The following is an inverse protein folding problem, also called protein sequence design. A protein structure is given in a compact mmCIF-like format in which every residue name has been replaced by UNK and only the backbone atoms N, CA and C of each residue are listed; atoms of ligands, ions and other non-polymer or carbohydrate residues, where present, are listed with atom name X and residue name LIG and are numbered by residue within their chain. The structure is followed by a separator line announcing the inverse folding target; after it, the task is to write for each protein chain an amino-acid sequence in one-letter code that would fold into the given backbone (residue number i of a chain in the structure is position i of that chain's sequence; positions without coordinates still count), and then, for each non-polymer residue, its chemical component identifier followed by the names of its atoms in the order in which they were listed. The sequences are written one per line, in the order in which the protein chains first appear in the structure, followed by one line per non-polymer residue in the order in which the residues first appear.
data_IF_427036240614
#
_entry.id   IF_427036240614
#
_cell.length_a   1.000
_cell.length_b   1.000
_cell.length_c   1.000
_cell.angle_alpha   90.00
_cell.angle_beta   90.00
_cell.angle_gamma   90.00
#
_symmetry.space_group_name_H-M   'P 1'
#
loop_
_entity.id
_entity.type
_entity.pdbx_description
1 polymer ?
#
# COMPACT_ATOMS: atom_id res chain seq x y z
N UNK A 1 54.97 26.73 -4.27
CA UNK A 1 54.27 25.67 -3.48
C UNK A 1 52.73 26.02 -3.80
N UNK A 2 52.26 25.23 -4.26
CA UNK A 2 50.78 24.89 -4.96
C UNK A 2 49.81 24.53 -3.90
N UNK A 3 49.31 25.11 -3.44
CA UNK A 3 48.12 24.96 -2.01
C UNK A 3 47.40 24.21 -2.87
N UNK A 4 46.94 23.32 -3.39
CA UNK A 4 45.88 21.87 -3.31
C UNK A 4 44.78 22.13 -2.71
N UNK A 5 43.99 23.12 -3.26
CA UNK A 5 42.46 23.22 -1.83
C UNK A 5 41.24 21.84 -2.38
N UNK A 6 41.50 21.32 -1.73
CA UNK A 6 40.36 19.56 -1.75
C UNK A 6 39.12 20.98 -1.30
N UNK A 7 38.41 20.40 -2.60
CA UNK A 7 37.03 20.81 -2.52
C UNK A 7 36.20 19.72 -1.38
N UNK A 8 35.71 20.15 -0.92
CA UNK A 8 35.34 19.72 0.23
C UNK A 8 33.48 19.46 -0.65
N UNK A 9 33.59 17.54 -0.83
CA UNK A 9 31.83 18.19 -1.39
C UNK A 9 31.05 18.26 -0.11
N UNK A 10 30.41 19.09 -0.76
CA UNK A 10 29.04 19.97 -0.19
C UNK A 10 28.72 18.44 -0.19
N UNK A 11 28.36 17.87 1.38
CA UNK A 11 27.48 17.30 1.13
C UNK A 11 25.54 17.48 0.54
N UNK A 12 25.27 17.17 -0.22
CA UNK A 12 24.17 17.55 -1.02
C UNK A 12 22.83 16.98 -0.45
N UNK A 13 22.11 18.28 0.58
CA UNK A 13 21.39 17.77 1.77
C UNK A 13 19.95 17.15 1.09
N UNK A 14 19.98 15.97 1.29
CA UNK A 14 18.80 14.95 0.75
C UNK A 14 17.51 16.15 1.37
N UNK A 15 16.56 16.14 0.33
CA UNK A 15 15.75 17.30 -0.16
C UNK A 15 13.97 16.00 -0.02
N UNK A 16 13.65 15.88 1.07
CA UNK A 16 12.65 14.99 1.47
C UNK A 16 10.90 15.66 1.47
N UNK A 17 9.74 15.24 0.97
CA UNK A 17 8.46 15.57 0.98
C UNK A 17 8.07 14.41 1.08
N UNK A 18 6.59 14.45 1.55
CA UNK A 18 5.73 13.40 2.69
C UNK A 18 4.46 13.35 2.40
N UNK A 19 3.44 12.20 2.05
CA UNK A 19 2.26 12.34 1.48
C UNK A 19 2.04 11.22 2.08
N UNK A 20 1.02 11.59 2.67
CA UNK A 20 0.27 10.56 4.08
C UNK A 20 -1.03 11.46 4.79
N UNK A 21 -1.89 10.65 4.92
CA UNK A 21 -3.22 11.16 5.30
C UNK A 21 -3.35 11.10 6.92
N UNK A 22 -2.59 10.49 7.17
CA UNK A 22 -2.06 10.53 9.02
C UNK A 22 -1.25 11.55 9.29
N UNK A 23 -1.51 12.69 10.35
CA UNK A 23 -1.07 13.54 10.57
C UNK A 23 0.29 13.37 11.19
N UNK A 24 0.22 12.37 12.20
CA UNK A 24 1.46 11.65 12.97
C UNK A 24 2.43 11.30 12.77
N UNK A 25 2.06 10.49 11.24
CA UNK A 25 3.22 9.47 10.35
C UNK A 25 4.16 11.12 9.89
N UNK A 26 3.57 11.99 9.47
CA UNK A 26 4.22 13.18 8.63
C UNK A 26 5.08 13.59 9.88
N UNK A 27 4.63 14.17 10.70
CA UNK A 27 5.16 14.96 11.87
C UNK A 27 6.00 13.91 12.18
N UNK A 28 6.10 12.40 12.67
CA UNK A 28 7.61 11.17 12.80
C UNK A 28 8.09 11.75 12.02
N UNK A 29 7.93 11.52 10.66
CA UNK A 29 8.75 11.79 9.08
C UNK A 29 9.68 13.20 9.39
N UNK A 30 9.13 14.39 9.80
CA UNK A 30 9.79 15.55 9.60
C UNK A 30 10.49 15.17 10.89
N UNK A 31 10.69 14.84 12.03
CA UNK A 31 10.98 14.66 13.21
C UNK A 31 12.53 13.93 12.89
N UNK A 32 12.67 12.92 12.02
CA UNK A 32 13.48 12.12 12.14
C UNK A 32 14.22 12.78 11.05
N UNK A 33 13.69 13.31 9.85
CA UNK A 33 14.32 14.20 8.75
C UNK A 33 15.15 15.20 9.08
N UNK A 34 15.07 15.88 10.68
CA UNK A 34 15.41 16.95 10.62
C UNK A 34 16.98 16.23 12.13
N UNK A 35 16.39 14.85 12.48
CA UNK A 35 17.61 14.40 13.42
C UNK A 35 18.68 14.10 12.52
N UNK A 36 18.59 13.14 11.05
CA UNK A 36 19.22 13.05 10.02
C UNK A 36 20.13 14.42 9.21
N UNK A 37 19.96 15.05 9.64
CA UNK A 37 20.16 16.79 8.47
C UNK A 37 19.91 16.67 7.11
N UNK A 38 18.42 15.93 7.00
CA UNK A 38 17.72 16.11 5.88
C UNK A 38 16.74 17.26 5.87
N UNK A 39 16.74 17.96 4.62
CA UNK A 39 15.86 18.80 4.55
C UNK A 39 14.45 18.30 4.04
N UNK A 40 13.14 18.64 5.24
CA UNK A 40 12.32 18.52 4.92
C UNK A 40 11.47 19.49 4.05
N UNK A 41 11.24 19.29 2.96
CA UNK A 41 10.42 20.56 2.25
C UNK A 41 9.34 20.58 2.41
N UNK A 42 8.36 20.05 2.05
CA UNK A 42 7.20 20.32 2.30
C UNK A 42 6.28 18.99 2.13
N UNK A 43 5.00 18.65 2.83
CA UNK A 43 3.77 17.75 3.34
C UNK A 43 2.50 17.81 2.54
N UNK A 44 1.82 16.38 2.69
CA UNK A 44 0.60 17.12 1.87
C UNK A 44 -0.45 15.95 2.79
N UNK A 45 -1.33 15.66 2.58
CA UNK A 45 -2.81 14.78 3.08
C UNK A 45 -2.81 13.96 1.97
N UNK A 46 -2.54 14.38 0.16
CA UNK A 46 -2.79 13.61 -0.45
C UNK A 46 -1.63 14.40 -1.69
N UNK A 47 -1.43 13.87 -2.90
CA UNK A 47 -0.35 14.00 -3.92
C UNK A 47 -0.67 15.39 -4.29
N UNK A 48 -1.75 15.71 -4.80
CA UNK A 48 -2.31 17.23 -5.34
C UNK A 48 -2.17 18.33 -4.14
N UNK A 49 -2.11 17.93 -2.99
CA UNK A 49 -1.97 18.78 -1.97
C UNK A 49 -0.65 19.00 -1.39
N UNK A 50 0.66 18.26 -1.77
CA UNK A 50 1.89 18.05 -1.81
C UNK A 50 2.11 19.59 -3.13
N UNK A 51 1.25 18.53 -4.43
CA UNK A 51 2.07 19.47 -5.47
C UNK A 51 1.52 20.82 -5.55
N UNK A 52 0.58 21.47 -4.94
CA UNK A 52 0.35 22.63 -4.78
C UNK A 52 1.15 23.72 -3.90
N UNK A 53 1.53 22.68 -2.68
CA UNK A 53 2.49 23.86 -2.16
C UNK A 53 3.87 23.98 -1.82
N UNK A 54 4.01 22.78 -3.31
CA UNK A 54 5.52 22.63 -3.41
C UNK A 54 6.07 23.91 -4.17
N UNK A 55 5.35 24.61 -5.02
CA UNK A 55 5.73 26.00 -5.79
C UNK A 55 6.58 25.86 -6.38
N UNK A 56 6.91 24.85 -6.99
CA UNK A 56 9.00 24.55 -7.49
C UNK A 56 10.18 24.61 -6.86
N UNK A 57 9.87 24.17 -6.04
CA UNK A 57 11.31 23.34 -4.99
C UNK A 57 11.44 22.42 -5.59
N UNK A 58 12.61 22.34 -5.45
CA UNK A 58 13.53 20.99 -5.62
C UNK A 58 13.22 19.84 -4.94
N UNK A 59 13.35 18.65 -4.81
CA UNK A 59 13.17 17.89 -4.02
C UNK A 59 13.58 16.49 -4.29
N UNK A 60 14.46 15.56 -3.48
CA UNK A 60 15.13 14.28 -4.14
C UNK A 60 13.67 13.52 -3.88
N UNK A 61 13.24 13.20 -2.85
CA UNK A 61 12.33 11.95 -2.49
C UNK A 61 11.25 12.00 -2.09
N UNK A 62 10.29 11.52 -2.67
CA UNK A 62 8.53 11.62 -1.70
C UNK A 62 8.59 10.23 -1.38
N UNK A 63 8.24 10.41 0.16
CA UNK A 63 7.48 9.65 0.89
C UNK A 63 6.59 8.87 0.52
N UNK A 64 5.48 8.38 -0.15
CA UNK A 64 4.38 8.48 -0.51
C UNK A 64 3.40 7.15 0.14
N UNK A 65 1.93 7.17 1.33
CA UNK A 65 1.38 6.50 1.38
C UNK A 65 0.69 6.02 0.59
N UNK A 66 0.70 4.45 0.48
CA UNK A 66 -0.60 4.28 -0.51
C UNK A 66 -2.19 4.49 -0.40
N UNK A 67 -2.71 4.43 1.04
CA UNK A 67 -3.61 4.60 1.51
C UNK A 67 -4.50 5.72 1.80
N UNK A 68 -4.66 6.80 0.50
CA UNK A 68 -4.65 8.49 1.13
C UNK A 68 -6.22 8.86 0.98
N UNK A 69 -6.93 7.52 0.73
CA UNK A 69 -8.59 7.63 0.74
C UNK A 69 -9.18 8.63 -0.34
N UNK A 70 -8.09 9.24 -1.05
CA UNK A 70 -8.24 10.53 -2.31
C UNK A 70 -9.10 10.16 -3.24
N UNK A 71 -9.73 8.75 -3.43
CA UNK A 71 -10.33 8.30 -4.70
C UNK A 71 -9.66 8.11 -5.91
N UNK A 72 -8.10 8.42 -6.06
CA UNK A 72 -6.87 8.93 -6.95
C UNK A 72 -5.64 7.14 -7.15
N UNK A 73 -5.75 6.66 -8.05
CA UNK A 73 -4.82 5.62 -8.71
C UNK A 73 -4.05 5.99 -8.19
N UNK A 74 -3.28 4.45 -7.36
CA UNK A 74 -2.05 4.62 -6.90
C UNK A 74 -0.95 4.59 -8.04
N UNK A 75 -1.16 4.51 -9.57
CA UNK A 75 -0.07 4.80 -10.74
C UNK A 75 -0.28 5.98 -11.00
N UNK A 76 -1.23 6.73 -10.49
CA UNK A 76 -1.30 7.99 -10.82
C UNK A 76 -0.78 9.48 -9.72
N UNK A 77 -0.86 8.20 -8.51
CA UNK A 77 -0.33 9.34 -7.51
C UNK A 77 1.21 9.08 -7.44
N UNK A 78 1.71 7.97 -8.16
CA UNK A 78 3.53 7.43 -8.25
C UNK A 78 3.94 8.51 -9.56
N UNK A 79 3.37 8.66 -10.41
CA UNK A 79 3.15 9.44 -11.56
C UNK A 79 3.96 10.84 -11.75
N UNK A 80 2.24 11.07 -10.58
CA UNK A 80 2.58 12.72 -9.78
C UNK A 80 3.93 13.21 -9.29
N UNK A 81 4.05 12.55 -8.35
CA UNK A 81 5.35 12.47 -7.64
C UNK A 81 6.57 12.76 -8.61
N UNK A 82 6.34 11.35 -9.67
CA UNK A 82 8.12 11.63 -9.94
C UNK A 82 7.84 12.56 -11.15
N UNK A 83 6.41 13.25 -11.97
CA UNK A 83 6.64 14.60 -12.49
C UNK A 83 7.72 15.60 -11.82
N UNK A 84 7.95 15.54 -10.66
CA UNK A 84 8.32 16.69 -9.95
C UNK A 84 9.76 16.30 -10.17
N UNK A 85 10.69 15.30 -10.20
CA UNK A 85 12.15 14.81 -10.45
C UNK A 85 12.13 13.73 -9.20
N UNK A 86 11.34 13.66 -8.42
CA UNK A 86 11.55 12.97 -6.98
C UNK A 86 11.87 11.68 -7.21
N UNK A 87 12.36 10.82 -6.67
CA UNK A 87 12.48 9.32 -6.50
C UNK A 87 11.17 8.69 -5.55
N UNK A 88 10.10 7.97 -6.11
CA UNK A 88 9.30 7.60 -5.02
C UNK A 88 9.68 6.32 -4.02
N UNK A 89 9.63 6.85 -2.76
CA UNK A 89 9.66 5.89 -1.99
C UNK A 89 8.37 5.76 -1.39
N UNK A 90 7.39 4.37 -1.67
CA UNK A 90 6.53 3.55 -0.81
C UNK A 90 6.93 3.53 0.64
N UNK A 91 6.13 4.20 1.92
CA UNK A 91 5.78 4.32 3.13
C UNK A 91 4.41 3.18 3.25
N UNK A 92 4.45 2.03 3.37
CA UNK A 92 2.55 1.67 3.80
C UNK A 92 2.70 0.54 4.93
N UNK A 93 1.55 0.28 5.02
CA UNK A 93 1.13 -1.09 5.76
C UNK A 93 1.21 -2.23 5.07
N UNK A 94 2.09 -3.17 5.73
CA UNK A 94 2.80 -4.50 4.82
C UNK A 94 0.90 -5.15 4.26
N UNK A 95 -0.17 -5.29 4.66
CA UNK A 95 -1.12 -5.45 4.21
C UNK A 95 -1.93 -5.60 2.80
N UNK A 96 -1.04 -4.41 1.84
CA UNK A 96 -1.62 -4.45 0.69
C UNK A 96 -0.74 -4.92 -0.63
N UNK A 97 -0.85 -6.24 -0.68
CA UNK A 97 0.39 -6.34 -1.75
C UNK A 97 0.28 -6.50 -3.31
N UNK A 98 -1.19 -6.04 -3.42
CA UNK A 98 -1.60 -5.54 -4.65
C UNK A 98 -1.22 -4.22 -4.87
N UNK A 99 -1.21 -3.14 -4.21
CA UNK A 99 -1.15 -2.13 -4.51
C UNK A 99 0.00 -1.34 -4.09
N UNK A 100 1.37 -2.29 -3.50
CA UNK A 100 2.54 -2.73 -3.32
C UNK A 100 3.24 -2.66 -5.21
N UNK A 101 2.24 -3.94 -5.63
CA UNK A 101 2.77 -4.28 -6.86
C UNK A 101 2.59 -3.62 -8.23
N UNK A 102 1.49 -2.35 -7.74
CA UNK A 102 1.03 -1.34 -8.80
C UNK A 102 1.65 -0.49 -8.34
N UNK A 103 2.59 0.31 -7.26
CA UNK A 103 3.24 1.20 -7.20
C UNK A 103 4.92 1.32 -7.71
N UNK A 104 5.44 -0.24 -7.49
CA UNK A 104 7.00 -0.78 -8.10
C UNK A 104 6.73 -0.76 -9.85
N UNK A 105 4.86 -1.37 -10.36
CA UNK A 105 5.06 -1.21 -11.60
C UNK A 105 4.68 0.23 -12.63
N UNK A 106 4.13 1.26 -11.49
CA UNK A 106 4.22 2.34 -12.19
C UNK A 106 5.46 3.28 -11.96
N UNK A 107 6.78 2.43 -11.54
CA UNK A 107 8.08 3.24 -11.09
C UNK A 107 8.69 3.79 -9.85
N UNK A 108 7.64 3.66 -9.03
CA UNK A 108 8.04 3.94 -7.25
C UNK A 108 9.70 3.02 -7.01
N UNK A 109 10.50 3.65 -6.44
CA UNK A 109 12.01 3.13 -6.35
C UNK A 109 12.41 2.30 -5.18
N UNK A 110 11.24 1.92 -4.41
CA UNK A 110 11.44 0.91 -3.37
C UNK A 110 9.80 0.95 -2.99
N UNK A 111 9.91 0.23 -1.43
CA UNK A 111 8.99 0.33 -0.59
C UNK A 111 9.87 -0.30 1.16
N UNK A 112 8.72 0.29 1.60
CA UNK A 112 9.20 0.12 3.32
C UNK A 112 7.67 0.42 4.27
N UNK A 113 7.64 -0.60 5.08
CA UNK A 113 6.87 -0.57 5.40
C UNK A 113 6.54 0.42 6.87
N UNK A 114 5.55 1.00 7.24
CA UNK A 114 5.80 1.59 8.59
C UNK A 114 5.61 1.36 9.47
N UNK A 115 5.74 -0.31 9.50
CA UNK A 115 6.51 -0.68 10.90
C UNK A 115 8.16 -0.72 11.21
N UNK A 116 8.58 -0.06 9.88
CA UNK A 116 10.14 -0.03 9.93
C UNK A 116 10.59 0.80 11.07
N UNK A 117 11.76 0.48 11.81
CA UNK A 117 12.09 1.28 12.80
C UNK A 117 12.71 2.56 11.51
N UNK A 118 12.68 3.70 12.43
CA UNK A 118 12.94 4.90 11.52
C UNK A 118 14.64 5.18 11.16
N UNK A 119 15.33 4.35 11.73
CA UNK A 119 16.63 4.21 10.68
C UNK A 119 16.77 3.51 9.70
N UNK A 120 16.10 2.20 9.42
CA UNK A 120 15.65 1.59 8.23
C UNK A 120 15.02 2.88 7.18
N UNK A 121 13.82 3.67 7.50
CA UNK A 121 13.23 4.40 6.83
C UNK A 121 14.14 5.44 5.95
N UNK A 122 14.61 5.94 7.12
CA UNK A 122 16.52 7.14 6.35
C UNK A 122 17.17 6.76 5.44
N UNK A 123 17.83 5.26 5.77
CA UNK A 123 18.37 4.91 4.80
C UNK A 123 17.71 4.19 3.54
N UNK A 124 16.34 4.29 3.93
CA UNK A 124 16.00 3.69 2.60
C UNK A 124 15.97 5.17 1.48
N UNK A 125 15.36 6.23 2.12
CA UNK A 125 15.36 7.85 1.42
C UNK A 125 16.97 8.22 1.11
N UNK A 126 17.84 8.40 1.63
CA UNK A 126 19.18 7.93 1.39
C UNK A 126 19.71 6.94 0.21
N UNK A 127 19.04 6.00 -0.02
CA UNK A 127 19.24 5.42 -1.62
C UNK A 127 18.48 5.90 -2.43
N UNK A 128 17.41 6.15 -2.63
CA UNK A 128 16.63 6.41 -3.41
C UNK A 128 16.88 7.59 -3.67
N UNK A 129 17.63 8.67 -2.50
CA UNK A 129 18.18 9.98 -3.27
C UNK A 129 19.36 9.99 -3.74
N UNK A 130 19.86 8.90 -3.76
CA UNK A 130 21.10 8.49 -4.84
C UNK A 130 21.02 8.13 -6.44
N UNK A 131 19.67 8.18 -6.58
CA UNK A 131 18.80 7.92 -7.54
C UNK A 131 18.56 6.16 -8.19
N UNK A 132 19.26 5.35 -6.63
CA UNK A 132 19.30 4.12 -6.69
C UNK A 132 17.76 3.29 -6.16
N UNK A 133 17.50 2.52 -6.74
CA UNK A 133 15.75 1.31 -6.15
C UNK A 133 16.62 0.69 -5.27
N UNK A 134 15.91 0.77 -4.21
CA UNK A 134 15.82 -0.13 -2.78
C UNK A 134 15.75 -2.10 -3.57
N UNK A 135 16.53 -2.93 -3.20
CA UNK A 135 16.19 -4.48 -3.58
C UNK A 135 15.30 -4.86 -2.65
N UNK A 136 13.76 -4.63 -3.48
CA UNK A 136 12.36 -4.94 -2.80
C UNK A 136 12.47 -6.27 -3.06
N UNK A 137 13.95 -7.30 -3.62
CA UNK A 137 12.99 -8.69 -3.89
C UNK A 137 13.14 -9.58 -3.02
N UNK A 138 13.96 -9.39 -1.34
CA UNK A 138 13.34 -10.53 -0.57
C UNK A 138 11.93 -9.60 0.15
N UNK A 139 11.60 -8.02 -0.53
CA UNK A 139 9.80 -7.92 0.33
C UNK A 139 9.46 -8.28 -1.35
N UNK A 140 9.44 -8.18 -2.26
CA UNK A 140 8.33 -8.79 -3.69
C UNK A 140 8.28 -10.58 -3.21
N UNK A 141 9.55 -11.44 -3.34
CA UNK A 141 9.83 -12.49 -2.84
C UNK A 141 8.64 -12.60 -1.17
N UNK A 142 8.80 -12.16 -0.37
CA UNK A 142 8.67 -12.13 0.56
C UNK A 142 6.66 -11.65 0.90
N UNK A 143 6.63 -10.71 0.46
CA UNK A 143 5.11 -10.41 0.15
C UNK A 143 4.93 -11.39 -1.31
N UNK A 144 4.95 -11.83 -1.90
CA UNK A 144 4.86 -12.83 -3.24
C UNK A 144 4.55 -14.23 -2.11
N UNK A 145 5.23 -14.84 -1.13
CA UNK A 145 5.39 -15.58 -0.87
C UNK A 145 4.40 -15.88 0.40
N UNK A 146 4.33 -14.70 1.05
CA UNK A 146 3.03 -14.39 2.23
C UNK A 146 1.64 -14.27 1.72
N UNK A 147 1.70 -13.83 0.25
CA UNK A 147 0.37 -13.49 -0.25
C UNK A 147 -0.15 -14.82 -1.25
N UNK A 148 0.92 -15.79 -2.03
CA UNK A 148 0.28 -16.83 -2.65
C UNK A 148 0.22 -18.22 -1.09
N UNK A 149 1.22 -17.71 -0.38
CA UNK A 149 0.90 -19.04 0.82
C UNK A 149 -0.24 -18.72 1.67
N UNK A 150 -0.61 -16.75 1.75
CA UNK A 150 -1.54 -16.35 2.57
C UNK A 150 -2.88 -16.08 1.99
N UNK A 151 -3.01 -16.18 0.36
CA UNK A 151 -3.72 -16.39 -0.40
C UNK A 151 -4.70 -17.99 0.34
N UNK A 152 -5.90 -18.04 0.67
CA UNK A 152 -6.51 -19.37 0.54
C UNK A 152 -6.74 -20.01 -1.06
N UNK A 153 -6.05 -21.12 -1.64
CA UNK A 153 -6.16 -21.41 -2.94
C UNK A 153 -7.82 -21.54 -3.65
N UNK A 154 -8.71 -20.39 -3.70
CA UNK A 154 -10.22 -20.88 -3.94
C UNK A 154 -9.90 -21.30 -5.19
N UNK A 155 -11.23 -21.82 -5.24
CA UNK A 155 -11.52 -22.32 -6.80
C UNK A 155 -12.81 -21.45 -7.28
N UNK A 156 -12.81 -21.54 -8.94
CA UNK A 156 -13.66 -20.76 -9.42
C UNK A 156 -15.10 -20.26 -8.81
N UNK A 157 -15.30 -21.41 -8.09
CA UNK A 157 -16.94 -21.54 -7.79
C UNK A 157 -16.87 -20.93 -6.16
N UNK A 158 -15.93 -21.24 -5.60
CA UNK A 158 -15.55 -21.09 -4.02
C UNK A 158 -15.76 -19.46 -3.56
N UNK A 159 -15.27 -18.84 -5.05
CA UNK A 159 -14.67 -17.32 -5.59
C UNK A 159 -16.08 -16.65 -5.75
N UNK A 160 -17.47 -17.36 -6.68
CA UNK A 160 -18.34 -16.94 -7.08
C UNK A 160 -19.49 -16.94 -5.93
N UNK A 161 -19.18 -18.32 -4.77
CA UNK A 161 -20.19 -18.23 -3.46
C UNK A 161 -19.36 -17.10 -2.29
N UNK A 162 -18.16 -16.92 -2.39
CA UNK A 162 -17.43 -15.99 -1.19
C UNK A 162 -18.16 -14.35 -1.61
N UNK A 163 -17.83 -14.03 -3.03
CA UNK A 163 -17.93 -12.60 -3.13
C UNK A 163 -19.41 -12.68 -3.02
N UNK A 164 -20.51 -13.36 -3.66
CA UNK A 164 -22.03 -13.00 -3.18
C UNK A 164 -22.45 -13.10 -1.65
N UNK A 165 -22.06 -14.52 -1.11
CA UNK A 165 -21.94 -14.57 0.23
C UNK A 165 -21.70 -13.19 1.27
N UNK A 166 -20.57 -12.72 0.97
CA UNK A 166 -19.37 -11.88 1.59
C UNK A 166 -20.26 -10.39 1.37
N UNK A 167 -20.60 -9.93 0.10
CA UNK A 167 -21.31 -9.08 -0.25
C UNK A 167 -22.65 -8.91 0.34
N UNK A 168 -23.09 -9.45 1.16
CA UNK A 168 -24.68 -9.29 2.04
C UNK A 168 -25.37 -9.97 1.48
N UNK A 169 -25.57 -10.77 0.65
CA UNK A 169 -26.74 -12.20 -0.02
C UNK A 169 -26.74 -13.14 1.35
N UNK A 170 -27.71 -13.53 1.63
CA UNK A 170 -28.35 -14.23 2.35
C UNK A 170 -28.17 -16.00 1.61
N UNK A 171 -28.00 -16.99 2.02
CA UNK A 171 -27.44 -18.41 1.47
C UNK A 171 -28.39 -19.10 0.67
N UNK A 172 -29.80 -18.55 1.12
CA UNK A 172 -30.89 -19.10 -0.17
C UNK A 172 -30.22 -17.98 -1.37
N UNK A 173 -30.03 -16.83 -1.76
CA UNK A 173 -30.16 -15.40 -2.73
C UNK A 173 -28.82 -16.39 -3.36
N UNK A 174 -27.91 -16.50 -2.87
CA UNK A 174 -26.43 -16.73 -3.09
C UNK A 174 -27.26 -18.46 -4.08
N UNK A 175 -27.51 -19.41 -3.91
CA UNK A 175 -28.34 -20.52 -4.52
C UNK A 175 -28.89 -20.19 -5.48
N UNK A 176 -30.09 -19.24 -5.15
CA UNK A 176 -30.91 -19.24 -6.65
C UNK A 176 -29.72 -18.18 -7.84
N UNK A 177 -28.88 -17.45 -7.15
CA UNK A 177 -28.52 -17.13 -8.26
C UNK A 177 -27.35 -17.42 -8.61
N UNK A 178 -26.79 -18.80 -8.12
CA UNK A 178 -25.58 -19.36 -8.83
C UNK A 178 -26.60 -20.87 -9.55
N UNK A 179 -27.74 -20.85 -9.29
CA UNK A 179 -28.63 -22.11 -9.79
C UNK A 179 -27.92 -23.56 -8.92
N UNK A 180 -27.77 -23.08 -7.93
CA UNK A 180 -27.26 -24.36 -6.93
C UNK A 180 -28.13 -25.08 -5.88
N UNK A 181 -28.08 -25.66 -4.83
CA UNK A 181 -28.54 -26.18 -3.88
C UNK A 181 -28.27 -25.31 -2.51
N UNK A 182 -29.07 -24.67 -1.57
CA UNK A 182 -28.66 -24.13 -0.80
C UNK A 182 -27.38 -25.02 0.35
N UNK A 183 -27.98 -26.19 0.51
CA UNK A 183 -26.62 -27.87 1.12
C UNK A 183 -25.78 -27.06 0.20
N UNK A 184 -25.29 -26.89 -1.15
CA UNK A 184 -24.09 -26.62 -1.49
C UNK A 184 -23.32 -25.62 -1.55
N UNK A 185 -24.13 -24.31 -1.38
CA UNK A 185 -23.71 -23.74 -0.72
C UNK A 185 -22.55 -23.37 0.33
N UNK A 186 -23.37 -24.32 1.44
CA UNK A 186 -23.10 -23.75 3.11
C UNK A 186 -21.87 -24.92 2.98
N UNK A 187 -21.65 -26.43 1.73
CA UNK A 187 -20.65 -26.61 1.78
C UNK A 187 -19.53 -25.92 1.42
N UNK A 188 -19.25 -25.28 0.17
CA UNK A 188 -18.58 -24.06 -0.41
C UNK A 188 -17.97 -23.55 0.82
N UNK A 189 -19.08 -23.03 1.88
CA UNK A 189 -18.40 -22.02 2.32
C UNK A 189 -17.61 -22.56 3.31
N UNK A 190 -18.00 -23.78 3.72
CA UNK A 190 -17.18 -24.43 5.12
C UNK A 190 -15.96 -24.55 4.49
N UNK A 191 -15.15 -25.32 2.80
CA UNK A 191 -14.44 -25.09 2.12
C UNK A 191 -14.05 -24.21 2.39
N UNK A 192 -14.38 -22.97 1.88
CA UNK A 192 -13.53 -21.93 2.58
C UNK A 192 -12.79 -21.53 3.48
N UNK A 193 -13.77 -21.81 4.10
CA UNK A 193 -13.46 -21.59 5.93
C UNK A 193 -11.94 -22.35 6.62
N UNK A 194 -12.17 -23.97 5.99
CA UNK A 194 -11.03 -24.69 5.97
C UNK A 194 -9.91 -24.52 5.21
N UNK A 195 -9.60 -23.60 3.83
CA UNK A 195 -8.68 -23.37 3.65
C UNK A 195 -8.36 -21.95 4.09
N UNK A 196 -8.91 -21.32 4.18
CA UNK A 196 -8.55 -20.21 5.90
C UNK A 196 -8.12 -19.98 6.75
N UNK A 197 -8.60 -20.99 7.15
CA UNK A 197 -7.61 -22.14 8.22
C UNK A 197 -6.19 -22.72 7.79
N UNK A 198 -6.16 -22.78 7.04
CA UNK A 198 -4.57 -23.65 6.42
C UNK A 198 -3.74 -22.68 6.05
N UNK A 199 -3.94 -21.70 5.87
CA UNK A 199 -3.31 -20.48 5.35
C UNK A 199 -3.51 -19.51 6.84
N UNK A 200 -3.24 -19.70 7.69
CA UNK A 200 -3.41 -19.04 9.20
C UNK A 200 -4.04 -18.10 9.21
N UNK A 201 -5.44 -17.78 8.41
CA UNK A 201 -6.29 -16.93 8.48
C UNK A 201 -7.81 -17.14 8.66
N UNK A 202 -8.36 -17.68 9.84
CA UNK A 202 -9.68 -18.10 10.25
C UNK A 202 -10.51 -16.76 9.82
N UNK A 203 -11.56 -17.52 9.46
CA UNK A 203 -12.93 -16.28 8.97
C UNK A 203 -14.19 -17.38 9.47
N UNK A 204 -14.36 -17.54 10.54
CA UNK A 204 -15.47 -18.42 11.17
C UNK A 204 -16.56 -17.07 10.73
N UNK A 205 -16.77 -16.31 10.73
CA UNK A 205 -17.95 -15.50 10.74
C UNK A 205 -17.91 -14.84 9.30
N UNK A 206 -19.38 -14.21 9.17
CA UNK A 206 -19.57 -13.82 7.48
C UNK A 206 -18.48 -12.33 7.66
N UNK A 207 -18.57 -11.70 8.77
CA UNK A 207 -18.20 -10.50 8.73
C UNK A 207 -16.25 -10.58 8.56
N UNK A 208 -16.00 -11.66 9.03
CA UNK A 208 -14.72 -12.40 8.65
C UNK A 208 -14.36 -12.79 7.43
N UNK A 209 -15.32 -13.74 7.03
CA UNK A 209 -15.38 -13.68 5.43
C UNK A 209 -15.24 -12.67 4.19
N UNK A 210 -16.20 -12.01 4.72
CA UNK A 210 -15.78 -10.33 4.16
C UNK A 210 -14.84 -9.66 3.92
N UNK A 211 -14.66 -9.65 5.08
CA UNK A 211 -12.38 -9.20 5.59
C UNK A 211 -11.97 -9.43 4.27
N UNK A 212 -11.94 -10.95 4.81
CA UNK A 212 -11.01 -12.09 3.92
C UNK A 212 -11.53 -11.71 2.53
N UNK A 213 -12.48 -11.79 2.14
CA UNK A 213 -12.39 -11.35 0.22
C UNK A 213 -12.50 -9.72 0.15
N UNK A 214 -12.14 -9.29 1.06
CA UNK A 214 -11.65 -7.75 0.62
C UNK A 214 -10.20 -7.54 0.26
N UNK A 215 -9.47 -7.94 1.49
CA UNK A 215 -7.97 -8.52 1.72
C UNK A 215 -7.32 -9.66 0.38
N UNK A 216 -8.39 -10.36 -0.09
CA UNK A 216 -7.86 -11.19 -1.58
C UNK A 216 -8.11 -10.69 -3.05
N UNK A 217 -8.84 -9.45 -2.74
CA UNK A 217 -9.52 -9.01 -3.89
C UNK A 217 -10.37 -9.44 -4.57
N UNK A 218 -10.96 -10.13 -3.94
CA UNK A 218 -12.36 -10.60 -4.33
C UNK A 218 -13.53 -9.66 -4.58
N UNK A 219 -13.59 -9.24 -2.88
CA UNK A 219 -14.71 -7.55 -3.47
C UNK A 219 -14.24 -6.40 -3.37
N UNK A 220 -14.60 -5.41 -4.00
CA UNK A 220 -13.81 -4.14 -3.88
C UNK A 220 -14.03 -3.57 -2.41
N UNK A 221 -12.67 -3.01 -1.60
CA UNK A 221 -12.70 -2.01 -0.26
C UNK A 221 -14.34 -1.67 0.07
N UNK A 222 -14.56 -1.61 1.15
CA UNK A 222 -15.99 -0.78 1.37
C UNK A 222 -15.52 0.64 1.66
N UNK A 223 -15.82 1.61 0.27
CA UNK A 223 -15.29 2.68 0.64
C UNK A 223 -16.83 3.00 1.68
N UNK A 224 -15.80 4.36 3.04
CA UNK A 224 -16.76 4.86 3.70
C UNK A 224 -17.50 5.52 3.11
N UNK A 225 -17.94 6.18 1.97
CA UNK A 225 -18.58 7.23 1.55
C UNK A 225 -19.34 7.25 0.42
N UNK A 226 -20.00 5.66 0.71
CA UNK A 226 -20.61 5.15 -0.29
C UNK A 226 -22.19 5.72 0.03
N UNK A 227 -23.32 6.36 -0.29
CA UNK A 227 -24.58 6.87 0.53
C UNK A 227 -25.20 5.17 0.73
N UNK A 228 -25.96 4.87 2.06
CA UNK A 228 -26.72 3.73 1.91
C UNK A 228 -27.88 4.53 1.47
N UNK A 229 -28.29 3.77 0.35
CA UNK A 229 -29.52 3.93 -0.18
C UNK A 229 -30.66 3.43 0.57
N UNK A 230 -31.55 3.97 1.89
CA UNK A 230 -32.90 3.49 2.30
C UNK A 230 -33.66 3.19 1.54
N UNK A 231 -33.93 2.28 0.64
CA UNK A 231 -35.84 2.07 0.17
C UNK A 231 -36.31 1.49 1.20
#
# INVERSE_FOLDING_TARGET
MSIVQTAESATDVVRVAVVDDHESVRLGLLAACMREGYQFVEEGANVADLISRLGGREIDVVVLDLSLGDGVSITDNVKACQATGAGVLIHSIADRAAGIREALAAGAAGVIPKSAATAVVMAAIRTVAAGAVLNNLEWATAIDADTDFAKAQLGRRERDVLNLYASGLPLRMVAEQLGIAPSTVREYLDRIRVKYVEVGRPAPTKVDLLRRAVEDGILPGLDPDTPVHDD
#
